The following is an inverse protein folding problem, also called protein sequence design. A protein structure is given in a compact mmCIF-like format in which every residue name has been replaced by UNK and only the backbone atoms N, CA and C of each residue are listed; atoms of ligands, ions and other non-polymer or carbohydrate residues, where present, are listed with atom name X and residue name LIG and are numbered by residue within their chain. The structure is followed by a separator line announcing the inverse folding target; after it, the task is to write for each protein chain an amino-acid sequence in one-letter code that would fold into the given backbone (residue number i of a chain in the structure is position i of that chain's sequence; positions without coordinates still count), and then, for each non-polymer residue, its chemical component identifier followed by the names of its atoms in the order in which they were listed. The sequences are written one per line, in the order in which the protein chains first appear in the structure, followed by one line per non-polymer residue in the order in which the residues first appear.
data_IF_677329495076
#
_entry.id   IF_677329495076
#
_cell.length_a   1.000
_cell.length_b   1.000
_cell.length_c   1.000
_cell.angle_alpha   90.00
_cell.angle_beta   90.00
_cell.angle_gamma   90.00
#
_symmetry.space_group_name_H-M   'P 1'
#
loop_
_entity.id
_entity.type
_entity.pdbx_description
1 polymer ?
#
# COMPACT_ATOMS: atom_id res chain seq x y z
N UNK A 1 19.42 25.37 4.15
CA UNK A 1 20.83 25.50 4.41
C UNK A 1 20.64 24.21 5.97
N UNK A 2 20.32 24.46 7.03
CA UNK A 2 20.41 23.46 7.82
C UNK A 2 19.32 22.00 7.48
N UNK A 3 18.71 21.95 6.82
CA UNK A 3 17.95 20.88 6.23
C UNK A 3 18.66 20.11 5.14
N UNK A 4 19.10 20.67 4.53
CA UNK A 4 20.41 20.43 3.21
C UNK A 4 21.96 19.96 3.83
N UNK A 5 22.00 20.09 5.05
CA UNK A 5 23.21 19.90 5.69
C UNK A 5 23.20 18.32 5.97
N UNK A 6 21.82 18.48 7.11
CA UNK A 6 20.75 17.13 7.62
C UNK A 6 20.63 16.00 6.52
N UNK A 7 20.26 16.25 5.48
CA UNK A 7 20.05 15.31 4.17
C UNK A 7 21.03 15.09 4.01
N UNK A 8 22.34 15.74 3.63
CA UNK A 8 23.42 15.36 3.43
C UNK A 8 24.61 14.55 4.39
N UNK A 9 24.27 14.66 5.47
CA UNK A 9 24.75 13.56 6.44
C UNK A 9 24.00 12.47 6.90
N UNK A 10 22.35 12.59 6.90
CA UNK A 10 21.66 11.20 6.77
C UNK A 10 22.25 9.99 5.50
N UNK A 11 22.60 10.89 4.68
CA UNK A 11 22.98 10.03 2.66
C UNK A 11 24.02 9.54 3.25
N UNK A 12 24.95 10.02 3.95
CA UNK A 12 26.37 9.57 4.16
C UNK A 12 26.20 8.55 5.25
N UNK A 13 25.56 8.54 5.94
CA UNK A 13 25.15 7.54 7.41
C UNK A 13 24.69 6.76 6.70
N UNK A 14 23.76 6.55 6.01
CA UNK A 14 22.99 5.73 5.33
C UNK A 14 24.19 4.74 4.28
N UNK A 15 25.19 5.29 3.94
CA UNK A 15 25.82 4.42 3.12
C UNK A 15 25.22 3.24 1.79
N UNK A 16 24.46 4.01 0.73
CA UNK A 16 23.91 2.89 -0.42
C UNK A 16 23.13 1.86 0.96
N UNK A 17 22.60 1.85 2.00
CA UNK A 17 21.40 1.13 2.85
C UNK A 17 22.54 -0.07 3.54
N UNK A 18 23.88 0.03 3.64
CA UNK A 18 24.43 -0.39 4.67
C UNK A 18 23.69 -0.21 5.63
N UNK A 19 23.13 1.24 6.19
CA UNK A 19 23.10 1.59 7.54
C UNK A 19 21.84 1.71 7.66
N UNK A 20 20.68 1.44 8.14
CA UNK A 20 19.29 2.18 8.67
C UNK A 20 18.85 2.79 9.80
N UNK A 21 18.49 4.34 9.87
CA UNK A 21 18.10 5.11 10.67
C UNK A 21 16.81 4.41 11.48
N UNK A 22 16.59 4.28 12.68
CA UNK A 22 15.62 3.92 13.31
C UNK A 22 14.94 5.30 14.06
N UNK A 23 15.50 6.22 14.93
CA UNK A 23 14.37 6.74 15.06
C UNK A 23 15.26 7.89 15.80
N UNK A 24 15.29 9.19 15.89
CA UNK A 24 16.06 10.45 16.24
C UNK A 24 15.18 11.63 17.10
N UNK A 25 16.18 12.33 17.73
CA UNK A 25 16.08 13.40 18.44
C UNK A 25 16.20 14.73 18.33
N UNK A 26 15.38 15.42 18.94
CA UNK A 26 16.42 17.10 18.72
C UNK A 26 17.59 17.11 20.24
N UNK A 27 18.69 17.56 19.48
CA UNK A 27 20.10 18.09 20.02
C UNK A 27 19.89 19.83 20.13
N UNK A 28 20.64 20.68 21.04
CA UNK A 28 20.81 21.78 21.08
C UNK A 28 21.57 21.86 19.66
N UNK A 29 22.84 21.50 19.27
CA UNK A 29 23.42 21.85 18.23
C UNK A 29 22.96 20.53 17.11
N UNK A 30 22.20 20.13 16.82
CA UNK A 30 21.79 18.96 15.75
C UNK A 30 20.64 18.16 16.11
N UNK A 31 20.65 17.06 15.93
CA UNK A 31 20.40 15.61 15.81
C UNK A 31 21.06 14.67 16.92
N UNK A 32 20.01 14.07 17.37
CA UNK A 32 20.41 12.72 17.94
C UNK A 32 19.62 11.16 17.34
N UNK A 33 20.39 10.57 16.77
CA UNK A 33 20.17 9.76 16.01
C UNK A 33 20.52 8.12 16.09
N UNK A 34 19.70 7.06 16.27
CA UNK A 34 19.96 5.69 16.33
C UNK A 34 20.35 5.28 14.85
N UNK A 35 21.46 4.66 14.67
CA UNK A 35 21.92 4.03 13.12
C UNK A 35 22.23 2.88 13.60
N UNK A 36 21.58 1.89 12.48
CA UNK A 36 22.46 0.62 12.89
C UNK A 36 22.62 -0.41 11.72
N UNK A 37 23.45 -1.17 11.79
CA UNK A 37 23.41 -1.99 10.53
C UNK A 37 22.62 -2.70 9.53
N UNK A 38 22.19 -2.69 8.17
CA UNK A 38 21.38 -3.45 7.90
C UNK A 38 20.92 -5.09 8.17
N UNK A 39 22.03 -5.50 8.47
CA UNK A 39 21.96 -7.15 9.33
C UNK A 39 21.51 -7.28 10.57
N UNK A 40 21.24 -6.01 11.64
CA UNK A 40 21.22 -5.88 13.39
C UNK A 40 19.88 -6.26 13.37
N UNK A 41 19.30 -6.01 12.63
CA UNK A 41 17.52 -6.58 12.83
C UNK A 41 17.16 -7.85 13.20
N UNK A 42 17.91 -8.59 11.58
CA UNK A 42 18.18 -10.58 11.59
C UNK A 42 18.95 -10.23 12.89
N UNK A 43 19.73 -10.36 13.38
CA UNK A 43 20.69 -11.04 14.19
C UNK A 43 19.86 -10.36 15.72
N UNK A 44 19.41 -9.22 15.79
CA UNK A 44 18.51 -8.94 17.34
C UNK A 44 17.47 -9.57 17.85
N UNK A 45 16.54 -9.70 16.44
CA UNK A 45 15.11 -10.76 16.79
C UNK A 45 15.57 -12.13 16.52
N UNK A 46 16.85 -12.42 15.90
CA UNK A 46 16.87 -13.88 15.97
C UNK A 46 16.52 -14.88 17.52
N UNK A 47 15.72 -15.96 17.73
CA UNK A 47 15.83 -16.58 18.42
C UNK A 47 16.86 -16.70 19.03
N UNK A 48 18.48 -17.07 18.53
CA UNK A 48 19.53 -17.27 19.04
C UNK A 48 20.22 -16.13 19.59
N UNK A 49 19.86 -15.08 19.60
CA UNK A 49 19.77 -13.47 20.55
C UNK A 49 20.28 -14.16 22.08
N UNK A 50 20.99 -13.34 22.89
CA UNK A 50 21.13 -13.18 23.72
C UNK A 50 20.20 -13.01 24.76
N UNK A 51 19.39 -12.54 25.02
CA UNK A 51 18.10 -11.93 25.30
C UNK A 51 17.07 -13.35 25.46
N UNK A 52 17.01 -14.15 24.47
CA UNK A 52 16.07 -15.20 24.32
C UNK A 52 14.73 -15.04 23.60
N UNK A 53 14.27 -13.99 23.61
CA UNK A 53 13.22 -13.85 23.18
C UNK A 53 12.90 -12.62 21.85
N UNK A 54 13.38 -13.56 20.84
CA UNK A 54 13.27 -12.75 19.73
C UNK A 54 11.94 -12.04 19.45
N UNK A 55 10.69 -12.87 19.25
CA UNK A 55 9.69 -12.19 19.71
C UNK A 55 9.18 -11.00 20.25
N UNK A 56 9.34 -10.32 21.03
CA UNK A 56 9.70 -9.16 22.29
C UNK A 56 10.37 -8.51 21.76
N UNK A 57 11.60 -8.70 20.94
CA UNK A 57 12.71 -8.18 20.23
C UNK A 57 12.34 -7.32 18.79
N UNK A 58 11.29 -8.32 18.08
CA UNK A 58 10.75 -7.94 16.74
C UNK A 58 9.41 -6.94 17.35
N UNK A 59 8.66 -6.96 18.38
CA UNK A 59 7.71 -6.69 18.81
C UNK A 59 7.95 -4.84 18.97
N UNK A 60 9.19 -4.84 20.01
CA UNK A 60 9.85 -3.21 20.12
C UNK A 60 10.78 -2.58 18.68
N UNK A 61 10.89 -2.99 18.26
CA UNK A 61 11.41 -2.66 16.49
C UNK A 61 10.39 -1.74 15.88
N UNK A 62 9.70 -2.94 15.60
CA UNK A 62 8.08 -2.40 15.47
C UNK A 62 7.50 -1.45 16.13
N UNK A 63 7.03 -1.38 17.04
CA UNK A 63 6.80 -0.19 17.84
C UNK A 63 7.91 1.13 17.67
N UNK A 64 9.21 0.71 17.43
CA UNK A 64 10.10 2.08 17.59
C UNK A 64 9.93 2.60 15.73
N UNK A 65 9.56 1.51 14.69
CA UNK A 65 9.61 2.19 13.25
C UNK A 65 8.23 2.01 12.87
N UNK A 66 6.89 2.02 14.00
CA UNK A 66 5.69 2.62 13.28
C UNK A 66 5.13 3.77 13.87
N UNK A 67 5.06 4.67 12.42
CA UNK A 67 4.67 5.89 12.99
C UNK A 67 5.75 6.83 13.15
N UNK A 68 5.42 8.06 13.82
CA UNK A 68 6.67 9.13 13.72
C UNK A 68 8.04 8.77 14.65
N UNK A 69 9.45 8.37 14.04
CA UNK A 69 10.25 8.61 14.72
C UNK A 69 11.30 8.79 15.56
N UNK A 70 10.30 10.57 15.38
CA UNK A 70 10.79 11.23 16.38
C UNK A 70 10.40 11.04 18.02
N UNK A 71 11.70 10.90 18.70
CA UNK A 71 11.09 10.22 20.07
C UNK A 71 11.69 11.51 21.14
N UNK A 72 11.50 11.34 22.85
CA UNK A 72 12.21 12.37 23.66
C UNK A 72 13.49 11.95 23.64
N UNK A 73 14.43 13.30 24.23
CA UNK A 73 15.99 13.28 24.03
C UNK A 73 16.02 11.82 25.18
N UNK A 74 15.54 11.91 26.12
CA UNK A 74 15.95 10.85 26.92
C UNK A 74 15.45 9.44 26.80
N UNK A 75 14.31 9.16 26.03
CA UNK A 75 13.98 8.23 24.80
C UNK A 75 14.84 7.61 24.42
N UNK A 76 15.96 8.38 23.35
CA UNK A 76 16.88 7.80 22.91
C UNK A 76 17.80 6.98 23.63
N UNK A 77 18.30 7.51 23.93
CA UNK A 77 19.61 7.13 25.25
C UNK A 77 19.29 5.65 26.09
N UNK A 78 17.58 4.82 26.53
CA UNK A 78 16.93 4.42 26.93
C UNK A 78 16.40 2.85 25.78
N UNK A 79 16.28 3.38 24.55
CA UNK A 79 16.64 2.64 23.02
C UNK A 79 17.39 2.42 22.85
N UNK A 80 18.66 3.12 22.70
CA UNK A 80 19.96 3.28 22.38
C UNK A 80 20.65 1.86 23.26
N UNK A 81 20.48 1.71 24.47
CA UNK A 81 20.61 0.86 25.83
C UNK A 81 19.98 -0.43 25.65
N UNK A 82 18.74 -0.76 25.05
CA UNK A 82 18.12 -1.52 24.66
C UNK A 82 18.58 -2.15 23.80
N UNK A 83 18.96 -1.64 22.59
CA UNK A 83 19.40 -1.75 21.47
C UNK A 83 20.99 -2.96 21.63
N UNK A 84 21.50 -2.11 22.66
CA UNK A 84 23.40 -2.87 22.87
C UNK A 84 23.77 -1.40 21.85
N UNK A 85 23.77 -0.46 21.30
CA UNK A 85 24.41 0.41 20.36
C UNK A 85 24.50 2.00 20.62
N UNK A 86 25.45 2.70 20.57
CA UNK A 86 25.57 4.40 20.88
C UNK A 86 24.53 4.86 20.07
N UNK A 87 24.01 6.09 20.62
CA UNK A 87 23.40 7.04 19.84
C UNK A 87 24.44 7.57 18.94
N UNK A 88 24.02 7.84 18.02
CA UNK A 88 25.05 9.15 16.86
C UNK A 88 24.65 10.79 16.53
N UNK A 89 25.72 11.00 17.14
CA UNK A 89 24.63 12.69 16.82
C UNK A 89 25.85 13.32 15.68
N UNK A 90 24.22 14.16 14.51
CA UNK A 90 24.60 14.99 13.56
C UNK A 90 24.40 16.51 14.24
N UNK A 91 26.05 16.59 14.01
CA UNK A 91 26.31 18.16 14.05
C UNK A 91 25.48 19.19 12.89
N UNK A 92 24.98 19.96 13.43
CA UNK A 92 24.37 20.96 12.38
C UNK A 92 24.92 22.50 12.68
N UNK A 93 25.26 23.07 11.85
CA UNK A 93 25.61 24.51 11.86
C UNK A 93 24.85 25.72 12.08
N UNK A 94 23.26 25.40 11.79
CA UNK A 94 23.01 26.05 12.25
C UNK A 94 21.77 25.55 13.02
N UNK A 95 20.69 25.66 14.59
CA UNK A 95 19.30 25.01 15.03
C UNK A 95 18.72 25.02 14.27
N UNK A 96 17.93 23.72 14.16
CA UNK A 96 16.63 23.34 13.38
C UNK A 96 15.55 23.95 14.24
N UNK A 97 14.45 24.72 13.96
CA UNK A 97 13.34 24.88 14.37
C UNK A 97 12.78 23.22 14.52
N UNK A 98 11.95 23.51 15.90
CA UNK A 98 11.45 22.40 16.98
C UNK A 98 9.70 22.63 16.66
N UNK A 99 9.11 22.98 16.33
CA UNK A 99 8.00 23.21 15.96
C UNK A 99 7.35 22.28 15.26
N UNK A 100 6.22 21.47 15.41
CA UNK A 100 5.35 20.36 14.90
C UNK A 100 5.84 20.28 13.38
N UNK A 101 5.83 21.40 12.71
CA UNK A 101 5.80 21.05 10.83
C UNK A 101 7.38 21.29 10.54
N UNK A 102 8.12 21.47 11.56
CA UNK A 102 9.46 21.10 11.52
C UNK A 102 10.00 19.45 11.72
N UNK A 103 9.49 18.99 13.01
CA UNK A 103 9.23 17.44 13.47
C UNK A 103 8.72 16.66 12.18
N UNK A 104 7.60 17.18 11.53
CA UNK A 104 7.17 16.57 10.53
C UNK A 104 7.98 16.43 9.10
N UNK A 105 8.46 17.47 8.94
CA UNK A 105 9.33 17.43 7.71
C UNK A 105 10.88 16.87 7.94
N UNK A 106 11.13 16.53 9.37
CA UNK A 106 12.95 15.68 9.15
C UNK A 106 12.01 14.93 9.13
N UNK A 107 11.03 13.94 9.81
CA UNK A 107 10.55 12.83 10.04
C UNK A 107 10.45 12.44 8.67
N UNK A 108 9.84 12.95 7.73
CA UNK A 108 9.53 12.47 6.40
C UNK A 108 11.08 12.34 5.85
N UNK A 109 12.13 13.16 5.98
CA UNK A 109 13.59 13.02 5.49
C UNK A 109 14.15 11.79 5.71
N UNK A 110 14.07 11.26 6.95
CA UNK A 110 14.20 10.71 8.07
C UNK A 110 14.04 8.63 7.13
N UNK A 111 12.55 9.16 7.40
CA UNK A 111 11.67 7.59 6.88
C UNK A 111 12.32 7.42 5.17
N UNK A 112 13.01 7.88 4.44
CA UNK A 112 13.76 8.08 3.46
C UNK A 112 15.16 7.12 3.59
N UNK A 113 15.50 7.07 4.89
CA UNK A 113 16.54 6.35 5.15
C UNK A 113 16.58 5.54 6.33
N UNK A 114 15.29 5.04 6.65
CA UNK A 114 14.65 4.20 7.40
C UNK A 114 14.02 2.56 7.01
N UNK A 115 13.56 2.17 8.04
CA UNK A 115 12.73 1.26 7.34
C UNK A 115 11.20 1.23 8.60
N UNK A 116 10.21 1.42 7.52
CA UNK A 116 8.64 1.63 8.23
C UNK A 116 8.18 0.56 8.83
N UNK A 117 7.14 0.66 9.41
CA UNK A 117 5.60 -0.50 9.87
C UNK A 117 4.93 0.06 10.05
N UNK A 118 3.94 -0.73 8.86
CA UNK A 118 2.39 0.03 9.42
C UNK A 118 1.61 -1.50 9.40
N UNK A 119 0.31 -1.24 10.58
CA UNK A 119 -0.18 -1.99 11.09
C UNK A 119 -1.34 -2.22 9.95
N UNK A 120 -2.12 -1.13 9.11
CA UNK A 120 -2.92 -1.40 8.34
C UNK A 120 -2.99 -0.74 7.08
N UNK A 121 -2.99 -0.84 6.12
CA UNK A 121 -2.65 -0.06 4.85
C UNK A 121 -3.27 -1.08 3.76
N UNK A 122 -4.06 -0.55 2.80
CA UNK A 122 -5.12 -1.22 1.92
C UNK A 122 -4.12 -1.40 0.83
N UNK A 123 -3.79 -2.35 0.24
CA UNK A 123 -3.54 -2.79 -0.87
C UNK A 123 -4.12 -3.40 -2.20
N UNK A 124 -3.91 -2.75 -3.58
CA UNK A 124 -4.55 -3.20 -4.64
C UNK A 124 -3.52 -4.12 -5.68
N UNK A 125 -3.88 -5.45 -6.23
CA UNK A 125 -3.01 -6.25 -7.32
C UNK A 125 -3.94 -6.10 -8.50
N UNK A 126 -3.50 -5.86 -9.37
CA UNK A 126 -3.95 -5.59 -11.18
C UNK A 126 -2.95 -6.65 -11.31
N UNK A 127 -3.19 -7.67 -12.00
CA UNK A 127 -2.64 -8.87 -12.63
C UNK A 127 -3.30 -8.80 -14.14
N UNK A 128 -1.93 -9.16 -15.25
CA UNK A 128 -2.69 -9.01 -16.68
C UNK A 128 -2.89 -10.63 -17.14
N UNK A 129 -4.45 -11.21 -17.40
CA UNK A 129 -4.33 -12.88 -17.44
C UNK A 129 -3.60 -12.93 -18.50
N UNK A 130 -2.67 -14.03 -19.00
CA UNK A 130 -2.26 -14.91 -19.57
C UNK A 130 -1.09 -14.06 -20.25
N UNK A 131 -0.75 -13.15 -19.67
CA UNK A 131 0.28 -11.98 -20.17
C UNK A 131 1.75 -12.66 -20.99
N UNK A 132 2.07 -14.23 -20.30
CA UNK A 132 3.27 -15.21 -20.83
C UNK A 132 2.74 -15.13 -22.40
N UNK A 133 1.67 -15.36 -22.82
CA UNK A 133 1.16 -16.34 -24.20
C UNK A 133 1.17 -15.08 -24.96
N UNK A 134 0.88 -13.90 -24.74
CA UNK A 134 1.25 -12.39 -25.59
C UNK A 134 2.52 -12.07 -25.89
N UNK A 135 2.40 -11.66 -27.67
CA UNK A 135 3.87 -11.56 -28.34
C UNK A 135 4.25 -10.28 -27.30
N UNK A 136 5.27 -9.59 -27.52
CA UNK A 136 6.10 -8.58 -26.70
C UNK A 136 5.45 -7.01 -26.94
N UNK A 137 5.38 -7.32 -28.72
CA UNK A 137 4.24 -5.76 -28.74
C UNK A 137 2.95 -5.83 -27.86
N UNK A 138 2.38 -6.84 -27.97
CA UNK A 138 1.30 -7.00 -27.45
C UNK A 138 0.86 -7.00 -25.56
N UNK A 139 1.91 -7.60 -25.47
CA UNK A 139 2.27 -7.31 -23.77
C UNK A 139 2.14 -5.60 -22.91
N UNK A 140 3.59 -4.54 -24.40
CA UNK A 140 3.83 -3.85 -24.06
C UNK A 140 2.08 -2.90 -24.01
N UNK A 141 1.35 -2.96 -24.81
CA UNK A 141 0.19 -2.15 -25.44
C UNK A 141 -0.90 -2.61 -24.50
N UNK A 142 -0.63 -4.08 -24.17
CA UNK A 142 -1.82 -4.22 -22.27
C UNK A 142 -1.51 -3.77 -21.06
N UNK A 143 -0.02 -3.17 -21.06
CA UNK A 143 0.83 -2.82 -19.95
C UNK A 143 0.45 -1.36 -19.90
N UNK A 144 0.32 -0.57 -21.12
CA UNK A 144 0.31 0.75 -21.76
C UNK A 144 -1.57 1.13 -21.05
N UNK A 145 -1.94 0.21 -22.11
CA UNK A 145 -3.95 0.27 -21.62
C UNK A 145 -4.71 0.26 -20.28
N UNK A 146 -3.33 -0.57 -19.23
CA UNK A 146 -4.16 -0.48 -17.64
C UNK A 146 -2.96 0.20 -16.93
N UNK A 147 -1.93 0.92 -17.33
CA UNK A 147 -1.61 2.34 -17.10
C UNK A 147 -2.30 3.52 -17.21
N UNK A 148 -3.33 3.38 -18.70
CA UNK A 148 -4.15 4.60 -18.90
C UNK A 148 -5.45 4.60 -18.24
N UNK A 149 -5.56 3.06 -18.15
CA UNK A 149 -7.22 3.26 -16.76
C UNK A 149 -6.86 3.41 -15.56
N UNK A 150 -5.35 3.52 -14.45
CA UNK A 150 -4.76 3.78 -13.26
C UNK A 150 -5.21 5.58 -13.85
N UNK A 151 -4.35 5.95 -14.62
CA UNK A 151 -4.41 7.38 -14.62
C UNK A 151 -5.46 7.98 -14.82
N UNK A 152 -6.44 7.77 -15.69
CA UNK A 152 -7.67 8.06 -15.77
C UNK A 152 -8.74 7.82 -14.05
N UNK A 153 -8.38 6.65 -13.95
CA UNK A 153 -8.96 6.46 -12.16
C UNK A 153 -9.10 7.51 -11.15
N UNK A 154 -7.20 8.09 -11.41
CA UNK A 154 -6.40 8.91 -10.80
C UNK A 154 -7.05 10.58 -10.79
N UNK A 155 -6.87 10.50 -12.09
CA UNK A 155 -7.85 11.56 -12.82
C UNK A 155 -8.75 12.35 -12.52
N UNK A 156 -9.69 11.12 -12.38
CA UNK A 156 -11.84 10.90 -11.72
C UNK A 156 -11.64 11.58 -10.49
N UNK A 157 -10.79 10.68 -9.71
CA UNK A 157 -10.83 11.21 -8.23
C UNK A 157 -10.25 12.24 -7.60
N UNK A 158 -9.19 12.85 -8.37
CA UNK A 158 -8.44 13.74 -8.48
C UNK A 158 -9.60 15.34 -7.96
N UNK A 159 -10.29 15.13 -9.78
CA UNK A 159 -11.67 16.08 -9.91
C UNK A 159 -12.95 16.15 -9.18
N UNK A 160 -13.63 15.08 -8.32
CA UNK A 160 -13.78 15.04 -7.31
C UNK A 160 -13.79 15.29 -6.12
N UNK A 161 -12.10 15.84 -5.73
CA UNK A 161 -11.70 16.56 -4.44
C UNK A 161 -11.17 15.67 -3.67
N UNK A 162 -11.27 14.24 -4.07
CA UNK A 162 -10.24 13.03 -3.39
C UNK A 162 -8.64 13.44 -3.32
N UNK A 163 -8.31 13.72 -2.78
CA UNK A 163 -6.65 13.69 -1.69
C UNK A 163 -6.45 12.17 -2.51
N UNK A 164 -5.50 11.72 -3.18
CA UNK A 164 -4.68 10.90 -3.31
C UNK A 164 -3.26 10.71 -3.91
N UNK A 165 -2.45 10.33 -3.14
CA UNK A 165 -0.90 10.04 -2.98
C UNK A 165 -0.60 8.98 -2.92
N UNK A 166 -1.16 7.84 -4.99
CA UNK A 166 -0.88 6.90 -4.75
C UNK A 166 0.38 6.11 -4.68
N UNK A 167 0.79 5.35 -4.82
CA UNK A 167 2.42 4.62 -5.44
C UNK A 167 1.91 3.09 -5.81
N UNK A 168 2.81 3.04 -6.78
CA UNK A 168 2.97 1.71 -7.58
C UNK A 168 4.25 0.68 -7.46
N UNK A 169 4.22 -0.25 -7.61
CA UNK A 169 5.07 -0.80 -8.13
C UNK A 169 4.71 -1.93 -8.89
N UNK A 170 5.80 -2.48 -10.12
CA UNK A 170 5.34 -3.11 -11.07
C UNK A 170 5.73 -4.40 -10.74
N UNK A 171 5.04 -5.67 -11.20
CA UNK A 171 5.13 -7.16 -10.78
C UNK A 171 5.94 -7.92 -12.13
N UNK A 172 5.50 -6.83 -12.89
CA UNK A 172 6.23 -7.50 -15.01
C UNK A 172 4.56 -7.58 -15.49
N UNK A 173 4.04 -8.54 -15.25
CA UNK A 173 2.79 -8.43 -15.67
C UNK A 173 1.17 -7.72 -14.93
N UNK A 174 1.39 -6.50 -14.21
CA UNK A 174 0.81 -6.53 -13.40
C UNK A 174 1.34 -4.84 -12.26
N UNK A 175 0.84 -4.42 -11.38
CA UNK A 175 1.04 -3.70 -10.61
C UNK A 175 0.45 -4.17 -9.31
N UNK A 176 1.01 -3.47 -8.03
CA UNK A 176 0.79 -3.00 -6.68
C UNK A 176 0.82 -1.72 -6.66
N UNK A 177 -0.85 -1.40 -5.61
CA UNK A 177 -0.69 0.15 -5.92
C UNK A 177 -1.31 0.00 -4.18
N UNK A 178 -0.96 1.02 -3.90
CA UNK A 178 -1.35 1.73 -2.55
C UNK A 178 -1.44 3.04 -1.80
N UNK A 179 -1.83 3.39 -1.52
CA UNK A 179 -1.74 5.17 -0.59
C UNK A 179 -0.46 5.39 0.43
N UNK A 180 -0.14 6.50 0.28
CA UNK A 180 1.44 6.76 0.94
C UNK A 180 0.41 6.84 1.92
N UNK A 181 -0.90 7.72 2.67
CA UNK A 181 -1.11 8.59 3.30
C UNK A 181 -1.67 6.96 3.79
N UNK A 182 -1.87 7.46 5.58
CA UNK A 182 -2.57 6.05 6.54
C UNK A 182 -4.23 6.42 6.72
N UNK A 183 -4.61 5.41 7.24
CA UNK A 183 -5.61 5.77 8.24
C UNK A 183 -6.71 5.43 7.36
N UNK A 184 -8.25 5.53 7.66
CA UNK A 184 -9.27 4.74 7.06
C UNK A 184 -9.90 5.88 5.97
N UNK A 185 -9.89 6.87 5.47
CA UNK A 185 -9.92 7.69 4.53
C UNK A 185 -9.27 7.43 3.03
N UNK A 186 -7.53 7.19 3.76
CA UNK A 186 -6.70 6.67 2.33
C UNK A 186 -7.19 5.18 2.31
N UNK A 187 -7.12 4.10 2.82
CA UNK A 187 -7.49 2.93 2.65
C UNK A 187 -9.04 2.82 1.78
N UNK A 188 -10.34 3.37 2.11
CA UNK A 188 -11.43 3.66 1.19
C UNK A 188 -10.90 4.51 0.14
N UNK A 189 -10.17 5.33 -0.35
CA UNK A 189 -10.09 5.97 -1.21
C UNK A 189 -9.18 4.91 -2.10
N UNK A 190 -8.41 4.55 -1.66
CA UNK A 190 -7.88 2.98 -2.48
C UNK A 190 -8.97 1.87 -3.18
N UNK A 191 -9.43 1.77 -2.01
CA UNK A 191 -11.09 0.92 -2.83
C UNK A 191 -11.19 1.01 -3.94
N UNK A 192 -12.04 2.89 -3.99
CA UNK A 192 -12.71 3.41 -4.88
C UNK A 192 -11.93 3.77 -6.11
N UNK A 193 -10.58 3.62 -6.29
CA UNK A 193 -9.53 4.07 -7.18
C UNK A 193 -9.72 2.61 -7.71
N UNK A 194 -8.90 1.29 -6.90
CA UNK A 194 -9.47 -0.08 -7.55
C UNK A 194 -10.70 -0.37 -8.33
N UNK A 195 -11.72 -0.04 -7.97
CA UNK A 195 -13.07 -0.11 -8.37
C UNK A 195 -13.10 0.99 -9.83
N UNK A 196 -12.70 1.88 -10.00
CA UNK A 196 -12.59 2.87 -10.95
C UNK A 196 -11.73 2.22 -11.97
N UNK A 197 -10.60 1.77 -11.67
CA UNK A 197 -9.75 0.87 -12.66
C UNK A 197 -10.64 0.01 -13.51
N UNK A 198 -11.05 -0.53 -12.69
CA UNK A 198 -11.82 -1.47 -13.56
C UNK A 198 -13.07 -1.86 -14.44
N UNK A 199 -13.46 -0.54 -13.83
CA UNK A 199 -14.79 -0.26 -14.56
C UNK A 199 -13.99 0.93 -16.02
N UNK A 200 -13.11 1.63 -15.65
CA UNK A 200 -12.19 2.08 -16.96
C UNK A 200 -12.08 0.80 -17.89
N UNK A 201 -11.12 0.16 -17.40
CA UNK A 201 -10.76 -0.94 -17.89
C UNK A 201 -12.06 -2.33 -18.85
N UNK A 202 -12.73 -2.11 -18.15
CA UNK A 202 -14.06 -2.82 -18.55
C UNK A 202 -14.48 -1.86 -19.93
N UNK A 203 -15.15 -0.94 -19.68
CA UNK A 203 -15.29 -0.01 -21.02
C UNK A 203 -14.51 0.28 -21.90
N UNK A 204 -13.45 0.13 -21.90
CA UNK A 204 -12.29 0.24 -22.97
C UNK A 204 -12.18 -1.15 -23.74
N UNK A 205 -12.43 -2.53 -22.72
CA UNK A 205 -12.55 -3.78 -23.44
C UNK A 205 -13.76 -4.39 -24.55
N UNK A 206 -14.59 -3.33 -24.15
CA UNK A 206 -16.16 -3.55 -24.81
C UNK A 206 -15.91 -2.83 -26.12
N UNK A 207 -14.94 -1.73 -26.08
CA UNK A 207 -14.70 -0.85 -27.54
C UNK A 207 -13.50 -1.69 -27.97
N UNK A 208 -12.75 -2.24 -27.56
CA UNK A 208 -11.59 -2.26 -28.26
C UNK A 208 -12.37 -3.62 -29.41
N UNK A 209 -11.69 -3.71 -30.43
CA UNK A 209 -11.51 -4.93 -31.29
C UNK A 209 -10.80 -5.62 -31.47
N UNK A 210 -9.56 -5.58 -30.57
CA UNK A 210 -8.41 -6.23 -30.30
C UNK A 210 -7.89 -6.39 -28.95
N UNK A 211 -7.25 -7.75 -29.25
CA UNK A 211 -6.48 -7.83 -27.80
C UNK A 211 -5.52 -6.82 -27.31
N UNK A 212 -5.79 -5.75 -26.81
CA UNK A 212 -5.18 -4.70 -26.64
C UNK A 212 -4.94 -4.13 -25.35
N UNK A 213 -6.42 -4.28 -24.86
CA UNK A 213 -7.00 -4.36 -23.98
C UNK A 213 -6.89 -5.18 -23.10
N UNK A 214 -5.79 -5.64 -21.29
CA UNK A 214 -6.00 -6.53 -20.90
C UNK A 214 -7.33 -7.20 -20.44
N UNK A 215 -7.00 -8.57 -20.16
CA UNK A 215 -8.28 -9.02 -18.96
C UNK A 215 -7.15 -9.20 -17.91
N UNK A 216 -8.33 -8.12 -17.19
CA UNK A 216 -7.97 -7.92 -15.58
C UNK A 216 -8.35 -9.86 -14.62
N UNK A 217 -6.74 -9.84 -13.59
CA UNK A 217 -7.07 -10.40 -12.65
C UNK A 217 -7.11 -9.68 -11.14
N UNK A 218 -7.65 -9.66 -10.60
CA UNK A 218 -7.69 -8.55 -9.43
C UNK A 218 -7.86 -8.73 -8.14
N UNK A 219 -7.16 -7.94 -7.07
CA UNK A 219 -7.05 -8.82 -5.38
C UNK A 219 -6.54 -7.49 -4.68
N UNK A 220 -7.75 -7.26 -3.59
CA UNK A 220 -7.42 -6.44 -2.45
C UNK A 220 -7.57 -6.93 -1.33
N UNK A 221 -6.23 -5.91 -0.66
CA UNK A 221 -6.43 -6.45 0.69
C UNK A 221 -5.77 -5.23 1.67
N UNK A 222 -6.19 -5.20 2.99
CA UNK A 222 -6.20 -4.76 3.95
C UNK A 222 -5.02 -5.55 5.10
N UNK A 223 -3.54 -4.67 5.44
CA UNK A 223 -2.94 -5.68 6.30
C UNK A 223 -1.44 -4.81 6.71
N UNK A 224 -0.99 -5.79 7.38
CA UNK A 224 0.55 -4.92 8.12
C UNK A 224 1.39 -5.42 6.81
N UNK A 225 2.21 -4.30 6.78
CA UNK A 225 3.59 -4.49 5.95
C UNK A 225 4.84 -3.36 6.67
N UNK A 226 5.72 -3.82 6.03
CA UNK A 226 7.22 -2.71 6.32
C UNK A 226 6.87 -1.83 4.84
N UNK A 227 7.65 -0.79 5.09
CA UNK A 227 8.25 0.03 3.67
C UNK A 227 9.50 0.36 4.09
N UNK A 228 10.40 0.30 3.05
CA UNK A 228 11.19 0.72 2.32
C UNK A 228 11.73 1.51 1.50
N UNK A 229 12.04 2.53 1.98
CA UNK A 229 12.65 3.42 0.70
C UNK A 229 14.15 3.38 0.20
N UNK A 230 14.03 3.22 -1.23
CA UNK A 230 15.31 3.25 -2.04
C UNK A 230 15.82 4.41 -2.74
N UNK A 231 16.75 5.17 -2.87
CA UNK A 231 17.46 6.01 -2.72
C UNK A 231 18.77 5.60 -3.37
N UNK A 232 19.15 6.18 -4.40
CA UNK A 232 20.29 6.04 -5.19
C UNK A 232 21.08 4.35 -5.58
N UNK A 233 22.09 4.57 -6.05
CA UNK A 233 22.87 3.16 -6.50
C UNK A 233 22.18 2.99 -7.92
N UNK A 234 21.73 1.46 -8.26
CA UNK A 234 21.30 1.62 -9.73
C UNK A 234 20.14 2.44 -9.97
N UNK A 235 19.41 2.93 -9.33
CA UNK A 235 18.23 3.90 -9.61
C UNK A 235 18.77 4.98 -8.36
N UNK A 236 18.48 6.26 -9.38
CA UNK A 236 18.44 7.76 -8.95
C UNK A 236 17.16 8.60 -8.59
N UNK A 237 16.01 7.61 -8.98
CA UNK A 237 15.36 8.01 -8.23
C UNK A 237 14.69 7.30 -7.06
N UNK A 238 14.47 8.40 -6.25
CA UNK A 238 13.83 7.64 -4.58
C UNK A 238 12.01 7.30 -4.97
N UNK A 239 12.05 5.36 -4.66
CA UNK A 239 10.82 4.99 -4.80
C UNK A 239 10.44 4.18 -3.39
N UNK A 240 9.73 3.98 -2.50
CA UNK A 240 9.21 3.18 -1.63
C UNK A 240 8.64 2.04 -2.05
N UNK A 241 9.44 0.56 -1.89
CA UNK A 241 8.50 -0.68 -1.73
C UNK A 241 7.63 -1.19 -0.29
N UNK A 242 6.93 -1.77 -0.44
CA UNK A 242 5.99 -2.68 0.52
C UNK A 242 6.49 -3.81 0.43
N UNK A 243 6.84 -4.76 1.72
CA UNK A 243 6.81 -6.14 1.50
C UNK A 243 6.37 -6.57 3.01
N UNK A 244 5.46 -7.75 3.44
CA UNK A 244 5.69 -8.45 4.07
C UNK A 244 3.86 -8.76 4.08
N UNK A 245 3.14 -8.86 5.46
CA UNK A 245 1.83 -9.94 4.86
C UNK A 245 0.51 -9.52 4.05
N UNK A 246 0.68 -8.41 4.15
CA UNK A 246 -0.19 -7.73 2.46
C UNK A 246 -0.25 -7.76 1.84
N UNK A 247 1.25 -8.25 0.88
CA UNK A 247 1.78 -8.20 -0.62
C UNK A 247 2.05 -9.64 -0.31
N UNK A 248 2.22 -10.84 0.60
CA UNK A 248 2.40 -12.04 0.43
C UNK A 248 0.67 -12.69 0.36
N UNK A 249 -0.19 -12.41 1.38
CA UNK A 249 -1.70 -12.48 1.23
C UNK A 249 -2.40 -12.55 -0.31
N UNK A 250 -1.62 -11.41 -1.27
CA UNK A 250 -2.11 -10.66 -2.39
C UNK A 250 -1.44 -11.67 -3.02
N UNK A 251 -0.06 -11.58 -2.97
CA UNK A 251 0.35 -12.89 -4.11
C UNK A 251 -0.72 -14.19 -4.08
N UNK A 252 -0.76 -14.37 -3.07
CA UNK A 252 -1.37 -15.73 -2.66
C UNK A 252 -3.14 -15.73 -3.28
N UNK A 253 -3.72 -14.64 -2.86
CA UNK A 253 -5.03 -13.88 -3.51
C UNK A 253 -4.83 -14.78 -5.39
N UNK A 254 -3.95 -14.00 -5.92
CA UNK A 254 -4.01 -13.65 -7.46
C UNK A 254 -3.48 -14.78 -8.45
N UNK A 255 -2.87 -15.75 -7.71
CA UNK A 255 -3.10 -17.15 -8.19
C UNK A 255 -3.83 -17.79 -8.33
N UNK A 256 -5.08 -17.58 -7.33
CA UNK A 256 -6.38 -18.32 -7.36
C UNK A 256 -7.52 -17.25 -8.22
N UNK A 257 -7.62 -16.31 -8.49
CA UNK A 257 -8.14 -15.24 -8.99
C UNK A 257 -8.35 -15.90 -10.62
N UNK A 258 -9.69 -16.06 -11.11
CA UNK A 258 -9.56 -16.22 -12.92
C UNK A 258 -9.56 -15.01 -13.56
N UNK A 259 -9.16 -15.27 -14.84
CA UNK A 259 -9.41 -13.87 -15.97
C UNK A 259 -10.92 -13.42 -15.52
N UNK A 260 -10.91 -12.09 -15.45
CA UNK A 260 -11.85 -11.28 -15.10
C UNK A 260 -12.12 -11.32 -13.50
N UNK A 261 -11.66 -12.00 -12.87
CA UNK A 261 -12.37 -12.84 -11.42
C UNK A 261 -11.58 -11.18 -10.41
N UNK A 262 -12.20 -11.31 -9.27
CA UNK A 262 -11.83 -9.87 -8.63
C UNK A 262 -12.10 -10.86 -6.81
N UNK A 263 -10.66 -11.05 -6.24
CA UNK A 263 -10.84 -11.45 -4.45
C UNK A 263 -10.40 -10.15 -3.89
N UNK A 264 -11.18 -10.40 -2.77
CA UNK A 264 -11.23 -9.63 -1.71
C UNK A 264 -10.62 -10.12 -0.50
N UNK A 265 -9.21 -9.97 0.45
CA UNK A 265 -8.85 -10.63 1.06
C UNK A 265 -9.50 -10.67 2.54
N UNK A 266 -9.43 -11.85 3.15
CA UNK A 266 -10.56 -11.60 4.63
C UNK A 266 -9.33 -10.84 5.56
N UNK A 267 -9.91 -9.38 6.04
CA UNK A 267 -9.31 -8.04 7.14
C UNK A 267 -10.26 -7.69 7.59
N UNK A 268 -10.02 -7.11 8.85
CA UNK A 268 -10.60 -6.07 9.44
C UNK A 268 -10.36 -4.76 9.81
N UNK A 269 -10.87 -3.73 9.17
CA UNK A 269 -10.35 -2.32 8.77
C UNK A 269 -11.17 -1.54 9.87
N UNK A 270 -10.82 0.14 9.79
CA UNK A 270 -11.64 1.34 10.19
C UNK A 270 -11.99 1.44 9.22
N UNK A 271 -13.67 1.89 9.43
CA UNK A 271 -13.73 2.95 8.33
C UNK A 271 -14.02 4.53 9.14
N UNK A 272 -13.91 5.82 8.69
CA UNK A 272 -13.88 7.20 8.93
C UNK A 272 -14.92 7.31 10.03
N UNK A 273 -16.13 6.77 10.32
CA UNK A 273 -16.94 7.33 10.80
C UNK A 273 -17.57 5.90 12.15
N UNK A 274 -16.69 5.07 11.86
CA UNK A 274 -16.86 3.54 12.39
C UNK A 274 -16.45 3.75 13.56
N UNK A 275 -16.76 3.63 14.71
CA UNK A 275 -16.57 3.05 16.06
C UNK A 275 -15.42 1.79 16.54
N UNK A 276 -15.93 0.50 15.26
CA UNK A 276 -15.10 -0.29 15.50
C UNK A 276 -15.03 -0.89 13.96
N UNK A 277 -13.85 -1.91 14.44
CA UNK A 277 -13.58 -2.56 13.08
C UNK A 277 -14.23 -3.06 12.03
N UNK A 278 -14.69 -3.12 10.81
CA UNK A 278 -15.48 -4.06 10.10
C UNK A 278 -14.89 -4.70 9.34
N UNK A 279 -15.52 -5.64 9.24
CA UNK A 279 -14.90 -7.04 8.03
C UNK A 279 -15.07 -6.29 5.98
N UNK A 280 -14.69 -7.10 5.23
CA UNK A 280 -14.71 -6.81 3.99
C UNK A 280 -16.21 -6.73 3.18
N UNK A 281 -17.46 -6.96 3.67
CA UNK A 281 -18.23 -6.94 3.46
C UNK A 281 -18.75 -5.17 3.80
N UNK A 282 -18.68 -4.47 4.73
CA UNK A 282 -18.89 -3.67 5.20
C UNK A 282 -18.12 -2.51 4.43
N UNK A 283 -16.95 -2.92 4.70
CA UNK A 283 -15.92 -1.65 4.15
C UNK A 283 -16.19 -1.86 2.39
N UNK A 284 -16.36 -2.36 1.96
CA UNK A 284 -16.99 -2.36 0.29
C UNK A 284 -18.26 -1.51 0.45
N UNK A 285 -19.25 -2.23 0.89
CA UNK A 285 -20.21 -1.08 0.70
C UNK A 285 -20.26 0.41 0.95
N UNK A 286 -19.23 0.48 2.07
CA UNK A 286 -19.05 1.99 2.74
C UNK A 286 -18.08 2.72 1.49
N UNK A 287 -17.15 2.25 0.97
CA UNK A 287 -16.85 2.59 -0.54
C UNK A 287 -17.21 2.42 -1.61
N UNK A 288 -18.39 1.93 -1.81
CA UNK A 288 -19.18 2.35 -2.66
C UNK A 288 -20.33 3.18 -2.65
N UNK A 289 -20.67 3.37 -2.04
CA UNK A 289 -21.19 4.65 -1.14
C UNK A 289 -20.76 6.11 -1.38
N UNK A 290 -19.59 5.93 -1.07
CA UNK A 290 -18.74 7.02 -1.07
C UNK A 290 -18.55 7.16 -2.92
N UNK A 291 -18.07 6.30 -3.63
CA UNK A 291 -17.76 6.67 -4.90
C UNK A 291 -19.34 7.26 -6.04
N UNK A 292 -20.60 6.75 -5.14
CA UNK A 292 -21.63 6.75 -5.81
C UNK A 292 -21.90 8.09 -5.66
N UNK A 293 -21.77 8.79 -4.41
CA UNK A 293 -21.96 9.89 -3.95
C UNK A 293 -20.65 10.96 -4.67
N UNK A 294 -20.47 10.32 -5.56
CA UNK A 294 -19.03 11.78 -6.83
C UNK A 294 -20.48 12.06 -7.48
N UNK A 295 -20.54 12.70 -7.09
CA UNK A 295 -21.78 13.62 -8.68
C UNK A 295 -21.68 13.72 -9.74
N UNK A 296 -20.25 14.38 -9.93
CA UNK A 296 -19.62 14.68 -10.65
C UNK A 296 -18.26 13.75 -11.91
N UNK A 297 -18.91 12.30 -11.93
CA UNK A 297 -17.71 11.00 -11.76
C UNK A 297 -18.69 10.39 -13.28
N UNK A 298 -17.98 10.77 -14.17
CA UNK A 298 -18.07 10.44 -15.54
C UNK A 298 -17.18 9.56 -16.06
N UNK A 299 -17.70 8.38 -16.59
CA UNK A 299 -16.76 7.25 -17.06
C UNK A 299 -17.38 7.01 -18.70
N UNK A 300 -16.50 7.68 -19.81
CA UNK A 300 -16.90 7.40 -20.95
C UNK A 300 -18.06 8.28 -21.33
N UNK A 301 -17.73 9.74 -20.37
CA UNK A 301 -19.37 10.10 -21.13
C UNK A 301 -20.42 10.17 -20.12
N UNK A 302 -20.52 8.74 -19.70
CA UNK A 302 -21.94 8.75 -18.85
C UNK A 302 -21.62 8.49 -17.42
N UNK A 303 -22.62 8.87 -16.97
CA UNK A 303 -22.48 8.87 -15.12
C UNK A 303 -22.41 7.66 -14.61
N UNK A 304 -21.71 7.32 -13.87
CA UNK A 304 -22.06 6.22 -12.94
C UNK A 304 -23.68 6.26 -12.08
N UNK A 305 -24.61 5.74 -12.39
CA UNK A 305 -25.94 5.61 -11.73
C UNK A 305 -25.68 4.40 -10.56
N UNK A 306 -25.32 3.44 -10.50
CA UNK A 306 -25.52 2.57 -9.86
C UNK A 306 -24.31 1.66 -9.75
N UNK A 307 -24.16 0.82 -8.32
CA UNK A 307 -23.13 -0.37 -8.08
C UNK A 307 -23.82 -1.81 -7.01
N UNK A 308 -24.14 -2.74 -7.73
CA UNK A 308 -24.42 -3.45 -6.93
C UNK A 308 -23.83 -4.76 -6.92
N UNK A 309 -23.70 -5.67 -5.86
CA UNK A 309 -22.66 -6.44 -5.78
C UNK A 309 -23.27 -7.72 -5.80
N UNK A 310 -23.46 -8.64 -6.60
CA UNK A 310 -23.74 -10.01 -7.79
C UNK A 310 -23.37 -11.48 -7.05
N UNK A 311 -22.37 -11.26 -6.02
CA UNK A 311 -21.37 -12.77 -5.90
C UNK A 311 -21.82 -12.83 -4.34
N UNK A 312 -23.02 -11.81 -3.84
CA UNK A 312 -23.79 -11.74 -2.85
C UNK A 312 -24.96 -13.05 -2.95
N UNK A 313 -24.86 -14.12 -2.65
CA UNK A 313 -26.19 -14.58 -2.93
C UNK A 313 -27.73 -13.80 -2.62
N UNK A 314 -28.73 -13.89 -3.70
CA UNK A 314 -29.78 -12.87 -2.98
C UNK A 314 -30.41 -13.42 -1.94
N UNK A 315 -30.65 -13.17 -0.60
CA UNK A 315 -31.27 -13.19 0.63
C UNK A 315 -29.78 -13.42 1.52
N UNK A 316 -28.95 -13.98 1.58
CA UNK A 316 -27.85 -13.86 2.68
C UNK A 316 -26.99 -12.56 2.46
N UNK A 317 -27.13 -11.98 3.62
CA UNK A 317 -25.85 -10.72 3.98
C UNK A 317 -24.79 -11.50 3.91
N UNK A 318 -24.11 -12.49 3.64
CA UNK A 318 -22.93 -12.88 3.67
C UNK A 318 -21.95 -13.06 2.15
N UNK A 319 -20.87 -12.29 1.98
CA UNK A 319 -20.13 -12.33 1.39
C UNK A 319 -19.24 -14.45 1.39
N UNK A 320 -19.57 -15.18 0.47
CA UNK A 320 -18.87 -16.42 0.46
C UNK A 320 -17.83 -16.42 0.40
N UNK A 321 -17.18 -16.55 1.87
CA UNK A 321 -15.78 -16.61 2.22
C UNK A 321 -15.54 -18.31 2.02
N UNK A 322 -14.53 -17.80 0.73
CA UNK A 322 -13.70 -19.05 0.06
C UNK A 322 -12.31 -19.39 0.82
N UNK A 323 -12.05 -20.45 1.02
CA UNK A 323 -10.51 -20.86 1.32
C UNK A 323 -9.74 -21.17 -0.13
N UNK A 324 -8.38 -19.97 0.23
CA UNK A 324 -8.13 -19.81 -0.98
C UNK A 324 -6.05 -21.01 -0.38
N UNK A 325 -6.30 -21.44 -1.25
CA UNK A 325 -4.74 -22.76 -0.74
C UNK A 325 -3.88 -22.41 -1.87
N UNK A 326 -2.72 -21.80 -1.05
CA UNK A 326 -1.52 -21.70 -2.41
C UNK A 326 -0.47 -23.01 -2.87
N UNK A 327 0.42 -22.60 -3.59
CA UNK A 327 1.06 -23.95 -3.51
C UNK A 327 2.09 -24.45 -2.76
N UNK A 328 2.01 -23.74 -1.53
CA UNK A 328 2.68 -24.50 -0.47
C UNK A 328 1.80 -24.97 0.74
N UNK A 329 0.77 -24.92 0.33
CA UNK A 329 -0.19 -25.83 1.39
C UNK A 329 -0.89 -24.61 2.66
N UNK A 330 -0.48 -23.41 2.13
CA UNK A 330 -0.74 -22.19 2.80
C UNK A 330 -2.35 -21.55 3.06
N UNK A 331 -3.34 -21.99 3.59
CA UNK A 331 -4.61 -21.67 3.10
C UNK A 331 -4.94 -20.00 3.78
N UNK A 332 -5.93 -19.10 3.30
CA UNK A 332 -6.64 -17.87 3.77
C UNK A 332 -7.65 -17.79 3.14
N UNK A 333 -8.43 -16.97 4.22
CA UNK A 333 -9.73 -16.81 3.50
C UNK A 333 -10.01 -15.75 2.89
N UNK A 334 -10.83 -15.38 1.50
CA UNK A 334 -10.73 -14.63 0.51
C UNK A 334 -12.53 -14.89 0.59
N UNK A 335 -12.66 -13.24 -0.28
CA UNK A 335 -13.98 -13.28 -0.66
C UNK A 335 -13.90 -13.11 -2.57
N UNK A 336 -14.87 -13.60 -3.21
CA UNK A 336 -15.14 -13.84 -4.26
C UNK A 336 -16.17 -12.63 -4.68
N UNK A 337 -15.75 -11.53 -5.58
CA UNK A 337 -16.74 -10.53 -5.57
C UNK A 337 -16.73 -10.26 -6.63
N UNK A 338 -18.33 -9.39 -7.23
CA UNK A 338 -18.74 -9.23 -8.45
C UNK A 338 -19.55 -8.39 -8.62
N UNK A 339 -19.51 -6.96 -9.58
CA UNK A 339 -20.65 -5.92 -9.45
C UNK A 339 -20.95 -6.14 -10.83
N UNK A 340 -22.22 -5.93 -10.32
CA UNK A 340 -23.72 -4.84 -11.64
C UNK A 340 -23.32 -3.47 -11.75
N UNK A 341 -23.03 -2.76 -12.14
CA UNK A 341 -22.63 -1.55 -12.45
C UNK A 341 -23.44 -0.83 -13.63
N UNK A 342 -24.31 0.37 -13.41
CA UNK A 342 -25.32 1.14 -14.48
C UNK A 342 -24.27 2.43 -14.99
N UNK A 343 -23.73 2.44 -15.88
CA UNK A 343 -23.29 3.86 -16.33
C UNK A 343 -24.87 4.37 -17.21
N UNK A 344 -25.65 5.17 -16.97
CA UNK A 344 -26.59 5.70 -17.66
C UNK A 344 -27.34 4.67 -18.43
N UNK A 345 -27.61 3.96 -17.90
CA UNK A 345 -28.28 2.20 -18.66
C UNK A 345 -27.74 1.65 -18.97
N UNK A 346 -26.09 1.69 -19.79
CA UNK A 346 -25.29 0.54 -19.57
C UNK A 346 -24.96 -0.60 -18.89
N UNK A 347 -25.82 -1.30 -18.61
CA UNK A 347 -24.96 -2.52 -17.55
C UNK A 347 -23.54 -3.15 -17.85
N UNK A 348 -23.03 -3.29 -17.54
CA UNK A 348 -21.43 -3.36 -16.63
C UNK A 348 -21.00 -4.58 -15.54
N UNK A 349 -21.00 -5.62 -15.92
CA UNK A 349 -20.44 -6.71 -15.10
C UNK A 349 -19.09 -6.67 -14.71
N UNK A 350 -18.64 -6.75 -13.63
CA UNK A 350 -17.05 -6.98 -13.26
C UNK A 350 -17.26 -8.25 -12.22
N UNK A 351 -16.40 -9.04 -12.33
CA UNK A 351 -15.58 -9.87 -11.52
C UNK A 351 -16.62 -11.20 -11.86
N UNK A 352 -16.62 -12.19 -11.65
CA UNK A 352 -16.90 -13.60 -11.99
C UNK A 352 -18.76 -13.97 -11.40
N UNK A 353 -19.80 -13.89 -12.19
CA UNK A 353 -20.85 -14.26 -11.40
C UNK A 353 -20.69 -15.93 -11.02
N UNK A 354 -21.19 -16.03 -9.71
CA UNK A 354 -21.35 -17.32 -9.67
C UNK A 354 -22.45 -18.55 -10.15
N UNK A 355 -21.92 -19.02 -10.81
CA UNK A 355 -22.79 -19.72 -11.53
C UNK A 355 -23.89 -21.01 -10.90
#
# INVERSE_FOLDING_TARGET
MALDQLETTLKKQWRLGQSIVLCWAFDPNGLLTIVIPHYFLGNFTSPSHPSGDGQKNEDFIRQLISGSRFKAHDEIFENASRLGVAPSFIKLDSPLDTGDASIEMIDEMIKRYSLGHEESRAVALFDIADFSLFRPFEQASQLNSLSYSMNSAYSKLKREGVEVNFARTTTGDGYYVWNRDLGAFPNVDLLTFFLLVLIDNAVAREKSQTGTVPTLRSAFHIGSHYELSQAEGINPTVFSYIVGDVTIKLARLIDTVPPAGIHMGDFMANLPDASSLVGPAEFLRYSRDELLDMSGLRIDEKQLSDIQFESWSAGQSEARLIEVTDKHGMSQGAHNVGFAIDLEGMPLALGMRNR
#
